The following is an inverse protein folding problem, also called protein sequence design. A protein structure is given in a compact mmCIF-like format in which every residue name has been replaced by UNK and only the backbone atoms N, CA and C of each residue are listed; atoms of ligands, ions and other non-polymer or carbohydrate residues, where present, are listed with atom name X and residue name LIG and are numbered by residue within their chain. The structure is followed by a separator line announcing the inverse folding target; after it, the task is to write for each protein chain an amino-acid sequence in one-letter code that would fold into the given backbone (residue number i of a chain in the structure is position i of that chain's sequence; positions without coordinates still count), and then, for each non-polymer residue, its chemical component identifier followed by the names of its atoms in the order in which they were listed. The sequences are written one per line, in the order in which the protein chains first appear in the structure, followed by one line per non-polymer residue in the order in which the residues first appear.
data_IF_726670374943
#
_entry.id   IF_726670374943
#
_cell.length_a   1.000
_cell.length_b   1.000
_cell.length_c   1.000
_cell.angle_alpha   90.00
_cell.angle_beta   90.00
_cell.angle_gamma   90.00
#
_symmetry.space_group_name_H-M   'P 1'
#
loop_
_entity.id
_entity.type
_entity.pdbx_description
1 polymer ?
#
# COMPACT_ATOMS: atom_id res chain seq x y z
N UNK A 1 -12.57 14.08 28.01
CA UNK A 1 -12.14 14.66 26.51
C UNK A 1 -12.84 13.79 25.59
N UNK A 2 -13.57 14.50 24.88
CA UNK A 2 -14.00 13.50 23.37
C UNK A 2 -13.11 13.54 22.48
N UNK A 3 -12.74 12.66 21.90
CA UNK A 3 -11.99 12.27 20.86
C UNK A 3 -12.80 13.28 19.53
N UNK A 4 -10.86 13.57 19.46
CA UNK A 4 -10.75 14.63 18.37
C UNK A 4 -11.68 14.19 16.85
N UNK A 5 -12.15 15.20 16.35
CA UNK A 5 -13.32 13.95 14.81
C UNK A 5 -11.83 14.31 14.20
N UNK A 6 -12.53 12.64 13.61
CA UNK A 6 -11.35 12.04 12.92
C UNK A 6 -12.08 12.35 11.24
N UNK A 7 -10.78 12.42 10.53
CA UNK A 7 -11.01 13.15 9.04
C UNK A 7 -11.83 12.11 8.43
N UNK A 8 -12.55 12.80 7.68
CA UNK A 8 -13.03 11.88 6.53
C UNK A 8 -11.95 10.99 5.92
N UNK A 9 -12.86 10.47 4.76
CA UNK A 9 -11.37 9.63 3.62
C UNK A 9 -11.68 10.99 2.70
N UNK A 10 -12.26 11.50 2.63
CA UNK A 10 -11.68 12.47 1.65
C UNK A 10 -10.81 14.19 1.75
N UNK A 11 -11.08 14.19 3.37
CA UNK A 11 -10.16 15.37 4.31
C UNK A 11 -8.59 14.36 4.40
N UNK A 12 -8.65 13.32 4.47
CA UNK A 12 -7.43 12.66 4.20
C UNK A 12 -6.31 12.20 3.06
N UNK A 13 -7.40 12.10 2.01
CA UNK A 13 -6.91 11.64 0.69
C UNK A 13 -6.46 13.26 0.44
N UNK A 14 -6.88 14.14 0.47
CA UNK A 14 -6.55 15.84 0.18
C UNK A 14 -5.37 15.87 0.94
N UNK A 15 -5.22 15.65 2.05
CA UNK A 15 -4.06 15.89 3.13
C UNK A 15 -2.67 14.97 2.26
N UNK A 16 -2.97 13.37 2.26
CA UNK A 16 -2.02 12.79 1.36
C UNK A 16 -1.77 12.88 -0.17
N UNK A 17 -2.45 13.89 -0.73
CA UNK A 17 -2.06 14.31 -1.92
C UNK A 17 -0.98 15.52 -1.64
N UNK A 18 -2.07 16.38 -0.57
CA UNK A 18 -0.67 17.96 -0.73
C UNK A 18 0.50 17.50 -0.39
N UNK A 19 0.98 16.53 0.47
CA UNK A 19 2.07 16.18 0.82
C UNK A 19 2.57 15.00 -0.53
N UNK A 20 2.28 14.58 -1.25
CA UNK A 20 2.86 13.74 -2.77
C UNK A 20 2.99 12.33 -1.52
N UNK A 21 2.09 12.08 -0.66
CA UNK A 21 2.12 10.76 0.05
C UNK A 21 1.41 9.55 -0.91
N UNK A 22 0.62 9.91 -1.79
CA UNK A 22 -0.67 9.10 -2.70
C UNK A 22 0.50 7.68 -3.39
N UNK A 23 1.20 8.21 -3.58
CA UNK A 23 2.19 6.89 -4.45
C UNK A 23 2.56 5.84 -3.68
N UNK A 24 2.32 6.02 -1.77
CA UNK A 24 2.83 5.17 -1.05
C UNK A 24 1.49 3.97 -0.89
N UNK A 25 2.30 2.43 -0.69
CA UNK A 25 0.74 1.69 -0.93
C UNK A 25 0.41 1.39 0.31
N UNK A 26 0.97 1.71 1.43
CA UNK A 26 0.38 1.74 2.97
C UNK A 26 -0.49 2.93 2.95
N UNK A 27 -0.31 4.21 2.43
CA UNK A 27 -0.87 5.57 2.39
C UNK A 27 -2.13 5.30 1.64
N UNK A 28 -2.47 4.28 0.77
CA UNK A 28 -3.62 4.30 0.02
C UNK A 28 -4.53 2.87 1.08
N UNK A 29 -3.74 1.71 1.64
CA UNK A 29 -4.36 0.87 2.94
C UNK A 29 -5.31 2.00 3.76
N UNK A 30 -4.12 2.88 4.31
CA UNK A 30 -5.22 3.40 5.50
C UNK A 30 -6.21 4.27 4.73
N UNK A 31 -6.38 4.72 3.49
CA UNK A 31 -7.56 5.65 2.76
C UNK A 31 -8.49 4.59 2.71
N UNK A 32 -8.25 3.61 1.97
CA UNK A 32 -8.92 2.04 2.09
C UNK A 32 -10.08 2.19 3.44
N UNK A 33 -9.05 1.75 4.89
CA UNK A 33 -10.06 1.18 5.61
C UNK A 33 -10.29 2.43 6.37
N UNK A 34 -10.17 3.91 6.13
CA UNK A 34 -11.15 5.52 6.56
C UNK A 34 -12.14 4.94 5.25
N UNK A 35 -12.70 4.82 4.04
CA UNK A 35 -13.86 4.27 3.39
C UNK A 35 -14.68 3.27 3.45
N UNK A 36 -14.29 2.28 3.77
CA UNK A 36 -14.50 1.28 5.04
C UNK A 36 -15.52 1.83 6.01
N UNK A 37 -14.85 2.06 6.94
CA UNK A 37 -15.52 2.75 8.07
C UNK A 37 -16.40 3.78 7.99
N UNK A 38 -16.07 4.61 7.22
CA UNK A 38 -17.32 5.20 6.11
C UNK A 38 -18.99 4.78 5.74
N UNK A 39 -18.55 3.61 5.31
CA UNK A 39 -19.42 2.89 4.49
C UNK A 39 -20.25 2.11 5.10
N UNK A 40 -19.84 1.57 6.62
CA UNK A 40 -20.19 0.49 7.06
C UNK A 40 -21.44 0.31 7.65
N UNK A 41 -22.02 1.72 7.82
CA UNK A 41 -23.83 1.50 7.98
C UNK A 41 -24.51 1.19 6.55
N UNK A 42 -23.86 0.60 5.39
CA UNK A 42 -23.92 1.01 4.46
C UNK A 42 -24.49 -0.57 3.94
N UNK A 43 -23.51 -1.64 4.82
CA UNK A 43 -23.13 -2.96 4.30
C UNK A 43 -23.61 -3.97 5.29
N UNK A 44 -23.26 -4.66 4.93
CA UNK A 44 -24.07 -6.11 6.08
C UNK A 44 -22.70 -6.54 6.58
N UNK A 45 -22.57 -6.48 7.80
CA UNK A 45 -21.67 -6.85 8.94
C UNK A 45 -20.65 -8.04 8.47
N UNK A 46 -21.34 -9.22 7.28
CA UNK A 46 -20.53 -10.06 6.66
C UNK A 46 -19.44 -9.48 5.78
N UNK A 47 -19.73 -9.08 5.03
CA UNK A 47 -19.49 -7.90 4.07
C UNK A 47 -18.42 -7.27 4.57
N UNK A 48 -18.42 -6.39 5.70
CA UNK A 48 -17.87 -5.54 6.22
C UNK A 48 -16.52 -6.04 6.59
N UNK A 49 -16.58 -7.13 7.43
CA UNK A 49 -15.90 -8.03 8.01
C UNK A 49 -14.85 -8.66 6.86
N UNK A 50 -15.74 -8.97 5.81
CA UNK A 50 -14.80 -9.71 4.48
C UNK A 50 -13.73 -8.64 4.07
N UNK A 51 -14.46 -6.92 3.39
CA UNK A 51 -13.52 -6.25 3.57
C UNK A 51 -12.82 -6.13 4.10
N UNK A 52 -12.83 -5.72 5.34
CA UNK A 52 -11.10 -5.68 6.27
C UNK A 52 -10.42 -6.92 6.60
N UNK A 53 -11.21 -8.06 6.70
CA UNK A 53 -10.02 -9.32 6.15
C UNK A 53 -8.83 -9.29 4.58
N UNK A 54 -10.01 -8.40 3.87
CA UNK A 54 -9.00 -8.47 2.16
C UNK A 54 -7.65 -7.10 2.58
N UNK A 55 -8.52 -6.18 2.71
CA UNK A 55 -7.55 -4.97 3.38
C UNK A 55 -7.08 -5.50 3.93
N UNK A 56 -6.71 -6.08 5.07
CA UNK A 56 -5.80 -6.60 6.32
C UNK A 56 -4.83 -7.92 5.02
N UNK A 57 -5.14 -8.60 4.23
CA UNK A 57 -4.50 -9.18 3.53
C UNK A 57 -3.18 -8.58 2.45
N UNK A 58 -4.15 -7.40 2.04
CA UNK A 58 -3.30 -7.19 1.29
C UNK A 58 -2.21 -6.10 2.17
N UNK A 59 -2.56 -5.39 3.11
CA UNK A 59 -1.92 -5.07 3.63
C UNK A 59 -0.30 -5.78 4.28
N UNK A 60 -0.62 -7.33 4.60
CA UNK A 60 0.33 -8.62 4.62
C UNK A 60 1.27 -8.61 3.06
N UNK A 61 0.47 -8.82 2.26
CA UNK A 61 1.11 -8.52 1.00
C UNK A 61 2.24 -7.75 0.57
N UNK A 62 1.93 -6.02 1.43
CA UNK A 62 2.99 -5.30 1.33
C UNK A 62 4.52 -6.00 2.33
N UNK A 63 4.43 -6.76 2.90
CA UNK A 63 5.46 -7.37 3.26
C UNK A 63 6.71 -8.21 2.80
N UNK A 64 7.65 -8.52 2.80
CA UNK A 64 8.91 -9.14 1.91
C UNK A 64 8.83 -8.18 0.33
N UNK A 65 7.93 -7.46 -0.34
CA UNK A 65 7.91 -6.92 -1.52
C UNK A 65 8.48 -5.74 -1.22
N UNK A 66 9.00 -5.06 -0.37
CA UNK A 66 9.81 -3.74 -0.51
C UNK A 66 11.34 -3.97 0.00
N UNK A 67 11.67 -5.33 0.01
CA UNK A 67 13.30 -5.73 0.99
C UNK A 67 14.15 -5.94 -1.09
N UNK A 68 14.98 -5.25 -0.47
CA UNK A 68 15.72 -5.15 -1.69
C UNK A 68 14.90 -3.89 -2.84
N UNK A 69 13.81 -3.05 -2.29
CA UNK A 69 13.37 -1.94 -3.61
C UNK A 69 12.76 -1.04 -2.42
N UNK A 70 13.24 -0.73 -1.58
CA UNK A 70 13.64 0.60 -0.58
C UNK A 70 13.70 1.37 -1.04
N UNK A 71 14.65 2.20 -1.75
CA UNK A 71 14.92 3.35 -2.60
C UNK A 71 13.79 3.54 -3.54
N UNK A 72 13.23 2.55 -4.38
CA UNK A 72 12.23 2.51 -5.05
C UNK A 72 10.90 3.19 -4.39
N UNK A 73 10.76 2.17 -3.75
CA UNK A 73 9.06 2.12 -2.75
C UNK A 73 9.07 3.13 -1.87
N UNK A 74 10.37 4.02 -1.09
CA UNK A 74 10.34 4.82 -0.02
C UNK A 74 10.96 5.96 -0.71
N UNK A 75 11.55 5.98 -1.52
CA UNK A 75 11.98 7.49 -1.75
C UNK A 75 11.60 7.57 -3.81
N UNK A 76 11.03 6.86 -4.01
CA UNK A 76 10.43 6.86 -5.21
C UNK A 76 11.43 6.73 -6.71
N UNK A 77 12.68 6.40 -6.72
CA UNK A 77 13.99 6.34 -7.53
C UNK A 77 13.45 4.64 -7.73
N UNK A 78 13.14 4.50 -9.29
CA UNK A 78 12.79 3.79 -9.96
C UNK A 78 14.38 2.73 -10.08
N UNK A 79 14.90 1.67 -9.53
CA UNK A 79 16.21 0.86 -10.11
C UNK A 79 15.72 -0.26 -10.97
N UNK A 80 15.53 -1.17 -11.55
CA UNK A 80 15.35 -2.29 -12.36
C UNK A 80 16.69 -3.25 -11.46
N UNK A 81 15.97 -4.67 -11.39
CA UNK A 81 16.79 -5.38 -10.49
C UNK A 81 18.00 -6.01 -11.27
N UNK A 82 19.13 -6.04 -10.81
CA UNK A 82 20.44 -6.69 -11.23
C UNK A 82 20.68 -7.70 -11.73
N UNK A 83 19.06 -8.24 -11.96
CA UNK A 83 19.19 -9.47 -12.79
C UNK A 83 20.23 -9.59 -14.46
N UNK A 84 21.18 -9.59 -13.77
CA UNK A 84 22.06 -9.84 -15.21
C UNK A 84 21.64 -11.54 -15.27
N UNK A 85 21.00 -11.98 -16.16
CA UNK A 85 21.02 -13.46 -16.53
C UNK A 85 21.96 -13.00 -17.36
N UNK A 86 23.34 -14.44 -17.06
CA UNK A 86 24.74 -14.05 -17.54
C UNK A 86 24.57 -14.61 -19.15
N UNK A 87 24.31 -13.38 -20.14
CA UNK A 87 24.36 -13.49 -21.50
C UNK A 87 25.27 -14.86 -22.07
N UNK A 88 23.81 -15.42 -22.94
CA UNK A 88 24.50 -17.04 -23.48
C UNK A 88 26.37 -16.96 -24.01
N UNK A 89 26.70 -17.38 -23.22
CA UNK A 89 28.20 -18.12 -23.42
C UNK A 89 29.33 -17.37 -22.34
N UNK A 90 28.82 -17.31 -21.27
CA UNK A 90 29.32 -16.89 -20.05
C UNK A 90 30.55 -18.09 -19.89
N UNK A 91 31.28 -17.89 -18.97
CA UNK A 91 32.40 -19.22 -18.59
C UNK A 91 31.94 -20.07 -17.66
N UNK A 92 30.67 -19.03 -17.09
CA UNK A 92 30.00 -20.67 -16.23
C UNK A 92 28.74 -21.82 -17.03
N UNK A 93 29.20 -21.02 -18.62
CA UNK A 93 28.17 -22.04 -19.78
C UNK A 93 28.91 -23.15 -20.43
N UNK A 94 30.62 -23.46 -20.01
CA UNK A 94 31.28 -24.19 -19.90
C UNK A 94 31.68 -25.52 -19.68
#
# INVERSE_FOLDING_TARGET
MSPAPQPSSAELARYLELRGELGKPWMLQMLRLSKLKEARDQMTPETYLKSIQEAHADLMRLGEFWKGREEEVFNGDYRPNDVIEPLPGSPEDR
#
